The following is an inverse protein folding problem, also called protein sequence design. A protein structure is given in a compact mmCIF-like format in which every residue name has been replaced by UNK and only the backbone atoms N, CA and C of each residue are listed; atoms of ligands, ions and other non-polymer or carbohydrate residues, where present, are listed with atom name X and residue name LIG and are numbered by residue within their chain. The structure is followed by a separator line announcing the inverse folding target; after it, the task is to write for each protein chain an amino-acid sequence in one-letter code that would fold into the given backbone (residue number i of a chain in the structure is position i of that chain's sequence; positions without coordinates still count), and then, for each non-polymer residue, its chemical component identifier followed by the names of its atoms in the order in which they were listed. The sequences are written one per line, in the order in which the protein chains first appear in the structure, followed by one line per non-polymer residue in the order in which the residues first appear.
data_IF_193243392169
#
_entry.id   IF_193243392169
#
_cell.length_a   1.000
_cell.length_b   1.000
_cell.length_c   1.000
_cell.angle_alpha   90.00
_cell.angle_beta   90.00
_cell.angle_gamma   90.00
#
_symmetry.space_group_name_H-M   'P 1'
#
loop_
_entity.id
_entity.type
_entity.pdbx_description
1 polymer ?
#
# COMPACT_ATOMS: atom_id res chain seq x y z
N UNK A 1 -19.91 -15.57 3.91
CA UNK A 1 -20.07 -14.48 2.98
C UNK A 1 -19.07 -13.42 3.55
N UNK A 2 -18.41 -12.36 2.69
CA UNK A 2 -17.47 -11.21 3.25
C UNK A 2 -18.00 -10.68 4.35
N UNK A 3 -19.42 -10.41 3.92
CA UNK A 3 -20.09 -9.37 5.14
C UNK A 3 -20.30 -9.71 6.44
N UNK A 4 -19.66 -10.90 6.58
CA UNK A 4 -20.24 -11.97 7.98
C UNK A 4 -19.00 -12.38 8.66
N UNK A 5 -17.62 -11.89 7.89
CA UNK A 5 -16.32 -11.70 8.30
C UNK A 5 -16.01 -12.10 9.92
N UNK A 6 -16.19 -10.83 10.52
CA UNK A 6 -16.26 -10.30 12.04
C UNK A 6 -16.85 -11.02 12.49
N UNK A 7 -18.14 -11.25 12.54
CA UNK A 7 -18.98 -12.53 13.87
C UNK A 7 -18.56 -13.78 13.66
N UNK A 8 -18.27 -14.46 12.18
CA UNK A 8 -17.28 -15.41 11.96
C UNK A 8 -16.12 -15.36 13.12
N UNK A 9 -15.09 -14.20 12.87
CA UNK A 9 -14.07 -14.22 13.77
C UNK A 9 -14.46 -14.64 15.22
N UNK A 10 -14.97 -13.63 15.73
CA UNK A 10 -15.52 -13.59 16.97
C UNK A 10 -15.85 -14.83 17.56
N UNK A 11 -16.55 -15.67 16.46
CA UNK A 11 -17.16 -17.18 17.08
C UNK A 11 -16.06 -17.84 17.07
N UNK A 12 -15.20 -18.20 16.01
CA UNK A 12 -14.37 -18.62 16.69
C UNK A 12 -13.06 -18.51 17.88
N UNK A 13 -13.05 -16.78 17.34
CA UNK A 13 -12.34 -16.85 18.72
C UNK A 13 -12.59 -17.03 20.66
N UNK A 14 -14.11 -17.34 20.59
CA UNK A 14 -14.44 -17.52 21.58
C UNK A 14 -14.77 -19.13 21.72
N UNK A 15 -14.30 -19.74 20.37
CA UNK A 15 -14.13 -21.18 20.70
C UNK A 15 -12.88 -21.64 20.73
N UNK A 16 -11.55 -20.93 20.72
CA UNK A 16 -10.25 -21.33 20.81
C UNK A 16 -10.48 -20.71 22.58
N UNK A 17 -10.70 -19.79 22.79
CA UNK A 17 -10.89 -19.38 24.21
C UNK A 17 -11.37 -21.28 25.59
N UNK A 18 -12.59 -21.44 24.43
CA UNK A 18 -12.96 -22.82 25.64
C UNK A 18 -12.26 -23.73 25.37
N UNK A 19 -11.10 -23.68 24.15
CA UNK A 19 -10.12 -24.92 24.26
C UNK A 19 -8.97 -24.41 25.69
N UNK A 20 -9.29 -23.64 25.99
CA UNK A 20 -8.10 -23.12 27.01
C UNK A 20 -6.91 -21.67 26.47
N UNK A 21 -7.05 -21.64 25.04
CA UNK A 21 -6.15 -20.68 24.95
C UNK A 21 -6.73 -19.11 25.02
N UNK A 22 -5.45 -18.72 25.97
CA UNK A 22 -5.78 -17.48 26.37
C UNK A 22 -5.83 -16.14 24.61
N UNK A 23 -6.80 -15.68 24.70
CA UNK A 23 -6.69 -14.81 23.19
C UNK A 23 -6.52 -13.26 24.02
N UNK A 24 -5.61 -12.34 23.76
CA UNK A 24 -4.97 -11.33 23.61
C UNK A 24 -6.04 -10.32 22.91
N UNK A 25 -6.14 -9.18 24.05
CA UNK A 25 -7.01 -7.93 23.76
C UNK A 25 -8.48 -8.15 22.79
N UNK A 26 -9.51 -8.79 22.90
CA UNK A 26 -10.69 -9.43 22.36
C UNK A 26 -11.17 -8.25 21.42
N UNK A 27 -11.00 -7.16 22.27
CA UNK A 27 -12.08 -5.64 21.66
C UNK A 27 -11.23 -4.59 20.63
N UNK A 28 -9.87 -5.37 20.54
CA UNK A 28 -9.04 -4.61 19.44
C UNK A 28 -9.51 -4.64 18.01
N UNK A 29 -9.75 -3.45 17.47
CA UNK A 29 -10.52 -2.92 16.57
C UNK A 29 -8.83 -3.31 15.51
N UNK A 30 -9.22 -4.06 14.63
CA UNK A 30 -8.21 -4.20 13.40
C UNK A 30 -9.14 -3.97 11.97
N UNK A 31 -10.22 -3.31 12.08
CA UNK A 31 -10.36 -2.98 10.85
C UNK A 31 -11.44 -1.25 11.17
N UNK A 32 -11.84 -0.98 10.13
CA UNK A 32 -11.81 0.65 10.04
C UNK A 32 -11.31 1.83 9.52
N UNK A 33 -11.45 2.97 9.52
CA UNK A 33 -10.72 4.17 9.38
C UNK A 33 -9.73 4.37 10.86
N UNK A 34 -8.79 4.78 10.82
CA UNK A 34 -8.46 5.65 11.90
C UNK A 34 -8.94 6.88 12.32
N UNK A 35 -8.81 7.49 13.89
CA UNK A 35 -9.88 8.29 14.00
C UNK A 35 -9.38 9.71 13.83
N UNK A 36 -10.95 10.57 13.68
CA UNK A 36 -10.53 11.68 13.06
C UNK A 36 -9.51 12.52 13.52
N UNK A 37 -8.83 12.65 14.22
CA UNK A 37 -7.79 13.32 14.87
C UNK A 37 -6.61 12.80 13.86
N UNK A 38 -6.61 12.05 13.60
CA UNK A 38 -5.32 11.45 12.89
C UNK A 38 -5.56 11.63 11.79
N UNK A 39 -6.65 11.81 11.57
CA UNK A 39 -7.00 12.21 10.23
C UNK A 39 -6.42 13.51 10.35
N UNK A 40 -6.95 14.43 10.83
CA UNK A 40 -6.68 16.01 10.90
C UNK A 40 -5.30 16.37 11.19
N UNK A 41 -4.39 15.73 11.83
CA UNK A 41 -3.06 15.82 11.90
C UNK A 41 -2.41 15.64 10.40
N UNK A 42 -2.57 14.37 10.45
CA UNK A 42 -2.21 14.50 9.06
C UNK A 42 -2.09 15.64 7.61
N UNK A 43 -3.53 15.43 7.90
CA UNK A 43 -4.14 16.87 6.52
C UNK A 43 -3.37 18.13 6.82
N UNK A 44 -3.09 18.18 8.48
CA UNK A 44 -2.15 19.45 8.84
C UNK A 44 -0.90 19.44 8.03
N UNK A 45 -0.18 18.36 8.63
CA UNK A 45 1.15 17.52 8.18
C UNK A 45 1.20 17.95 6.62
N UNK A 46 0.39 17.12 5.94
CA UNK A 46 0.40 17.25 4.53
C UNK A 46 0.41 18.78 3.56
N UNK A 47 -0.57 19.73 4.68
CA UNK A 47 -0.75 20.97 3.91
C UNK A 47 0.53 21.66 4.21
N UNK A 48 1.44 21.44 5.40
CA UNK A 48 2.85 22.21 6.01
C UNK A 48 3.75 21.70 4.85
N UNK A 49 4.11 20.91 4.59
CA UNK A 49 4.85 20.18 3.63
C UNK A 49 4.58 20.65 2.08
N UNK A 50 3.60 20.99 1.63
CA UNK A 50 2.63 21.41 0.60
C UNK A 50 2.63 20.42 -0.29
N UNK A 51 2.56 19.09 0.31
CA UNK A 51 2.30 17.38 -0.42
C UNK A 51 2.01 17.92 -1.50
N UNK A 52 0.61 18.71 -1.78
CA UNK A 52 -0.38 17.80 -2.98
C UNK A 52 0.08 18.95 -4.14
N UNK A 53 1.27 19.85 -3.93
CA UNK A 53 1.99 20.54 -5.20
C UNK A 53 3.30 19.36 -5.20
N UNK A 54 3.53 18.54 -5.23
CA UNK A 54 4.13 17.21 -5.66
C UNK A 54 3.38 16.01 -6.39
N UNK A 55 2.22 16.59 -6.34
CA UNK A 55 1.02 15.75 -7.01
C UNK A 55 1.25 15.81 -8.69
N UNK A 56 1.49 14.46 -9.36
CA UNK A 56 1.80 14.71 -11.29
C UNK A 56 0.32 15.19 -11.34
N UNK A 57 0.52 15.91 -12.61
CA UNK A 57 -0.44 16.41 -13.03
C UNK A 57 -1.39 15.42 -14.16
N UNK A 58 -0.84 14.52 -13.70
CA UNK A 58 -1.85 13.18 -14.63
C UNK A 58 -2.38 12.52 -13.53
N UNK A 59 -2.20 12.38 -12.03
CA UNK A 59 -3.18 12.23 -11.19
C UNK A 59 -4.46 12.60 -11.08
N UNK A 60 -4.90 11.50 -10.73
CA UNK A 60 -6.66 12.53 -10.78
C UNK A 60 -7.01 12.94 -9.59
N UNK A 61 -6.55 12.58 -8.26
CA UNK A 61 -6.88 13.65 -6.70
C UNK A 61 -5.33 13.63 -6.58
N UNK A 62 -5.79 14.87 -5.57
CA UNK A 62 -4.28 15.16 -4.79
C UNK A 62 -3.40 13.76 -3.82
N UNK A 63 -2.25 13.93 -3.52
CA UNK A 63 -1.42 12.90 -3.10
C UNK A 63 -2.33 12.82 -1.62
N UNK A 64 -2.36 13.87 -0.61
CA UNK A 64 -3.06 14.00 0.58
C UNK A 64 -4.23 12.94 0.61
N UNK A 65 -5.17 13.11 -0.37
CA UNK A 65 -6.15 11.99 -0.33
C UNK A 65 -6.01 11.07 -0.22
N UNK A 66 -5.30 10.47 -1.93
CA UNK A 66 -5.08 9.19 -2.25
C UNK A 66 -4.10 8.64 -0.67
N UNK A 67 -3.41 9.27 -0.70
CA UNK A 67 -2.80 8.59 0.42
C UNK A 67 -3.46 8.01 1.94
N UNK A 68 -3.99 9.15 2.78
CA UNK A 68 -5.30 9.03 3.80
C UNK A 68 -5.80 8.03 3.20
N UNK A 69 -6.62 7.74 2.22
CA UNK A 69 -7.82 7.33 1.77
C UNK A 69 -6.90 5.37 0.99
N UNK A 70 -6.16 5.84 0.95
CA UNK A 70 -5.40 3.69 0.64
C UNK A 70 -4.51 3.31 2.29
N UNK A 71 -3.51 4.45 3.00
CA UNK A 71 -3.34 3.39 4.03
C UNK A 71 -3.70 4.38 5.12
N UNK A 72 -4.33 5.47 5.99
CA UNK A 72 -4.63 5.62 6.83
C UNK A 72 -3.88 6.30 7.38
N UNK A 73 -3.54 5.43 8.76
CA UNK A 73 -2.29 5.69 9.30
C UNK A 73 -1.13 5.60 9.34
N UNK A 74 -0.83 5.00 8.51
CA UNK A 74 0.48 4.30 7.72
C UNK A 74 1.32 5.09 6.29
N UNK A 75 -0.10 6.39 6.37
CA UNK A 75 0.64 7.37 5.47
C UNK A 75 1.19 8.22 5.86
N UNK A 76 1.83 8.29 7.73
CA UNK A 76 2.73 9.09 7.96
C UNK A 76 3.89 8.90 7.96
N UNK A 77 4.45 7.48 7.31
CA UNK A 77 5.74 7.41 7.12
C UNK A 77 5.97 7.53 5.38
N UNK A 78 4.87 7.88 4.64
CA UNK A 78 4.66 8.03 3.81
C UNK A 78 5.34 10.12 3.90
N UNK A 79 5.25 10.55 4.09
CA UNK A 79 5.33 12.17 4.71
C UNK A 79 6.75 12.17 5.34
N UNK A 80 6.68 11.42 6.05
CA UNK A 80 8.81 11.06 6.64
C UNK A 80 9.45 11.04 5.49
N UNK A 81 9.31 9.55 4.61
CA UNK A 81 9.84 9.52 3.40
C UNK A 81 10.22 10.41 2.07
N UNK A 82 8.84 11.23 2.11
CA UNK A 82 8.91 12.57 1.18
C UNK A 82 9.41 13.91 2.02
N UNK A 83 9.69 13.80 2.80
CA UNK A 83 10.89 15.15 3.72
C UNK A 83 12.21 14.68 3.45
N UNK A 84 12.49 13.28 3.91
CA UNK A 84 14.15 12.80 3.04
C UNK A 84 14.00 12.96 1.85
N UNK A 85 13.40 12.62 1.25
CA UNK A 85 13.76 12.93 -0.20
C UNK A 85 12.36 12.68 -1.02
N UNK A 86 12.18 14.22 -1.57
CA UNK A 86 11.28 14.57 -2.32
C UNK A 86 10.75 13.85 -3.51
N UNK A 87 12.12 12.94 -4.31
CA UNK A 87 11.72 12.29 -5.24
C UNK A 87 10.78 10.87 -5.27
N UNK A 88 10.79 10.68 -3.70
CA UNK A 88 9.88 9.43 -3.55
C UNK A 88 8.34 9.80 -3.79
N UNK A 89 7.97 11.06 -3.95
CA UNK A 89 6.71 11.36 -4.55
C UNK A 89 6.20 11.35 -6.09
N UNK A 90 7.60 11.00 -6.61
CA UNK A 90 7.30 10.38 -8.24
C UNK A 90 6.84 9.65 -8.51
N UNK A 91 6.05 9.43 -9.28
CA UNK A 91 4.95 8.49 -10.36
C UNK A 91 6.54 7.50 -10.53
N UNK A 92 6.11 6.39 -10.24
CA UNK A 92 7.68 5.40 -10.44
C UNK A 92 6.24 4.58 -11.44
N UNK A 93 5.11 4.06 -11.52
CA UNK A 93 4.39 2.94 -12.21
C UNK A 93 3.35 4.82 -12.76
N UNK A 94 4.08 4.94 -14.10
CA UNK A 94 2.63 6.17 -14.55
C UNK A 94 1.36 5.91 -14.40
N UNK A 95 0.93 4.72 -15.67
CA UNK A 95 -0.05 3.95 -15.62
C UNK A 95 -0.92 3.89 -14.39
N UNK A 96 -0.68 4.01 -13.27
CA UNK A 96 -1.49 3.58 -12.25
C UNK A 96 -1.22 4.07 -10.99
N UNK A 97 -0.95 5.64 -11.08
CA UNK A 97 -0.79 6.54 -10.16
C UNK A 97 -0.28 5.90 -8.77
N UNK A 98 1.06 5.22 -8.82
CA UNK A 98 1.76 4.37 -7.59
C UNK A 98 3.17 5.54 -7.74
N UNK A 99 3.66 5.86 -6.23
CA UNK A 99 4.71 6.54 -6.69
C UNK A 99 5.93 5.99 -5.69
N UNK A 100 7.06 5.49 -5.62
CA UNK A 100 8.10 5.22 -5.14
C UNK A 100 7.90 5.20 -3.64
N UNK A 101 7.47 6.10 -2.60
CA UNK A 101 7.43 5.70 -1.68
C UNK A 101 6.07 5.13 -0.84
N UNK A 102 5.41 4.78 -2.19
CA UNK A 102 4.05 3.75 -1.89
C UNK A 102 4.52 2.54 -2.03
N UNK A 103 5.35 2.21 -3.23
CA UNK A 103 6.47 0.98 -3.05
C UNK A 103 7.13 0.44 -1.93
N UNK A 104 8.00 1.31 -1.29
CA UNK A 104 8.42 1.01 -0.10
C UNK A 104 7.99 0.34 0.57
N UNK A 105 7.09 1.64 0.92
CA UNK A 105 5.84 1.05 1.92
C UNK A 105 5.27 -0.25 2.28
N UNK A 106 4.70 -0.51 0.99
CA UNK A 106 4.37 -2.10 0.73
C UNK A 106 5.43 -2.76 0.55
N UNK A 107 6.94 -2.97 0.80
CA UNK A 107 7.65 -3.72 0.94
C UNK A 107 7.98 -3.85 1.78
N UNK A 108 8.30 -3.25 2.89
CA UNK A 108 8.03 -3.37 4.23
C UNK A 108 6.82 -3.72 5.50
N UNK A 109 5.61 -3.35 4.52
CA UNK A 109 4.61 -3.69 5.51
C UNK A 109 3.83 -5.18 4.95
N UNK A 110 3.88 -5.69 3.38
CA UNK A 110 2.83 -6.06 2.87
C UNK A 110 3.45 -7.55 2.82
N UNK A 111 4.22 -8.18 3.17
CA UNK A 111 5.30 -9.01 2.91
C UNK A 111 4.89 -9.40 1.34
N UNK A 112 5.29 -8.96 0.56
CA UNK A 112 5.14 -8.81 -0.51
C UNK A 112 6.66 -10.39 -0.80
N UNK A 113 5.72 -11.54 -1.65
CA UNK A 113 7.11 -12.59 -2.13
C UNK A 113 7.16 -12.85 -3.42
N UNK A 114 5.79 -12.76 -4.35
CA UNK A 114 5.97 -12.50 -6.32
C UNK A 114 5.36 -11.39 -6.14
N UNK A 115 5.53 -10.91 -7.48
CA UNK A 115 5.58 -9.52 -8.14
C UNK A 115 4.08 -9.84 -8.70
N UNK A 116 3.60 -10.13 -9.05
CA UNK A 116 1.85 -11.02 -9.08
C UNK A 116 1.32 -10.31 -7.80
N UNK A 117 1.63 -10.49 -6.19
CA UNK A 117 1.13 -10.14 -5.16
C UNK A 117 0.90 -8.69 -4.99
N UNK A 118 1.84 -8.19 -5.54
CA UNK A 118 1.63 -6.68 -5.61
C UNK A 118 1.46 -5.91 -6.78
N UNK A 119 1.24 -6.23 -7.79
CA UNK A 119 0.48 -6.11 -9.13
C UNK A 119 -0.91 -6.14 -8.99
N UNK A 120 -1.46 -7.08 -8.77
CA UNK A 120 -3.23 -7.93 -8.50
C UNK A 120 -3.48 -7.61 -6.79
N UNK A 121 -2.90 -7.88 -6.41
CA UNK A 121 -3.63 -7.63 -5.14
C UNK A 121 -3.17 -6.61 -4.04
N UNK A 122 -2.11 -5.97 -4.27
CA UNK A 122 -1.77 -4.40 -3.27
C UNK A 122 -2.23 -3.60 -4.53
N UNK A 123 -1.78 -3.53 -5.24
CA UNK A 123 -1.78 -2.13 -6.11
C UNK A 123 -2.84 -2.21 -7.07
N UNK A 124 -3.40 -3.15 -7.55
CA UNK A 124 -4.45 -3.28 -8.95
C UNK A 124 -4.09 -3.23 -9.95
N UNK A 125 -2.62 -2.74 -10.35
CA UNK A 125 -2.29 -2.28 -11.68
C UNK A 125 -3.15 -3.08 -12.65
N UNK A 126 -2.54 -4.15 -12.39
CA UNK A 126 -2.97 -5.52 -13.83
C UNK A 126 -4.38 -5.40 -13.64
N UNK A 127 -5.02 -4.84 -13.08
CA UNK A 127 -6.68 -4.69 -13.29
C UNK A 127 -7.52 -3.68 -14.16
N UNK A 128 -6.27 -2.22 -14.31
CA UNK A 128 -6.66 -1.07 -14.93
C UNK A 128 -5.49 -0.68 -16.25
N UNK A 129 -4.52 -1.53 -16.47
CA UNK A 129 -3.30 -1.34 -17.14
C UNK A 129 -3.01 -2.65 -17.88
N UNK A 130 -2.61 -2.92 -19.33
CA UNK A 130 -2.38 -4.22 -20.13
C UNK A 130 -1.38 -4.09 -19.79
N UNK A 131 -1.16 -5.52 -19.83
CA UNK A 131 0.19 -6.51 -19.89
C UNK A 131 1.58 -6.40 -20.37
N UNK A 132 0.95 -5.99 -22.02
CA UNK A 132 2.10 -5.49 -22.69
C UNK A 132 2.67 -4.34 -22.68
N UNK A 133 1.89 -3.11 -21.99
CA UNK A 133 2.12 -1.89 -21.62
C UNK A 133 2.77 -1.67 -20.44
N UNK A 134 2.58 -2.64 -19.23
CA UNK A 134 3.56 -2.86 -17.99
C UNK A 134 4.95 -3.74 -18.51
N UNK A 135 4.95 -4.62 -19.33
CA UNK A 135 6.08 -5.37 -19.80
C UNK A 135 7.03 -4.43 -20.72
N UNK A 136 6.69 -3.38 -20.46
CA UNK A 136 7.42 -1.65 -21.25
C UNK A 136 7.87 -0.50 -20.58
N UNK A 137 7.15 -0.87 -19.24
CA UNK A 137 7.20 0.29 -18.05
C UNK A 137 8.29 0.30 -17.71
N UNK A 138 9.54 0.99 -17.40
CA UNK A 138 10.76 1.44 -16.74
C UNK A 138 10.54 1.35 -15.31
N UNK A 139 9.07 1.14 -14.65
CA UNK A 139 9.13 1.46 -13.31
C UNK A 139 8.69 0.32 -12.85
N UNK A 140 8.10 -0.91 -13.90
CA UNK A 140 7.75 -2.24 -13.32
C UNK A 140 9.72 -2.67 -12.63
N UNK A 141 10.61 -2.58 -13.43
CA UNK A 141 12.17 -3.17 -13.33
C UNK A 141 12.14 -2.27 -11.33
N UNK A 142 12.53 -1.26 -11.22
CA UNK A 142 12.73 -0.68 -10.52
C UNK A 142 11.30 -0.97 -9.44
N UNK A 143 10.01 -1.07 -9.71
CA UNK A 143 8.98 -1.65 -8.37
C UNK A 143 9.67 -2.85 -8.01
N UNK A 144 10.54 -3.87 -8.84
CA UNK A 144 11.35 -4.90 -8.51
C UNK A 144 12.19 -4.85 -7.64
N UNK A 145 13.29 -3.98 -8.04
CA UNK A 145 14.25 -3.60 -7.35
C UNK A 145 13.85 -2.91 -5.61
N UNK A 146 13.43 -2.41 -5.79
CA UNK A 146 12.64 -2.13 -4.38
C UNK A 146 11.82 -2.95 -3.49
N UNK A 147 10.89 -3.92 -3.94
CA UNK A 147 10.32 -4.86 -3.76
C UNK A 147 11.24 -6.37 -3.30
N UNK A 148 12.55 -6.32 -3.96
CA UNK A 148 12.70 -8.22 -3.90
C UNK A 148 14.53 -7.31 -3.99
N UNK A 149 15.11 -6.42 -4.10
CA UNK A 149 16.43 -6.44 -4.14
C UNK A 149 17.53 -7.25 -5.49
N UNK A 150 18.19 -7.75 -4.10
CA UNK A 150 19.00 -8.63 -5.10
C UNK A 150 17.96 -9.75 -6.12
N UNK A 151 16.97 -9.72 -5.53
CA UNK A 151 16.40 -11.12 -6.35
C UNK A 151 15.33 -10.31 -7.43
N UNK A 152 15.03 -9.18 -7.60
CA UNK A 152 14.39 -8.39 -8.63
C UNK A 152 14.53 -8.92 -10.26
N UNK A 153 15.58 -9.25 -10.57
CA UNK A 153 15.87 -10.03 -12.17
C UNK A 153 15.07 -11.17 -12.19
N UNK A 154 14.82 -11.82 -10.96
CA UNK A 154 14.39 -13.78 -10.94
C UNK A 154 13.13 -13.28 -11.35
N UNK A 155 12.25 -12.46 -10.08
CA UNK A 155 11.04 -12.11 -10.05
C UNK A 155 10.13 -11.52 -10.96
N UNK A 156 11.27 -10.42 -12.07
CA UNK A 156 10.01 -9.60 -12.67
C UNK A 156 10.40 -10.82 -14.17
N UNK A 157 11.44 -11.61 -14.32
CA UNK A 157 11.29 -12.75 -15.01
C UNK A 157 10.05 -13.73 -14.73
N UNK A 158 9.85 -14.28 -13.44
CA UNK A 158 8.81 -14.71 -13.12
C UNK A 158 7.40 -14.32 -13.54
N UNK A 159 7.50 -13.16 -13.20
CA UNK A 159 6.34 -12.34 -13.36
C UNK A 159 5.93 -11.92 -15.00
N UNK A 160 7.00 -12.24 -15.97
CA UNK A 160 6.89 -11.79 -17.67
C UNK A 160 6.39 -12.70 -17.87
N UNK A 161 6.80 -14.61 -17.27
CA UNK A 161 6.81 -15.73 -18.11
C UNK A 161 5.67 -16.53 -17.56
N UNK A 162 4.85 -15.76 -16.93
CA UNK A 162 3.48 -16.70 -16.20
C UNK A 162 2.42 -16.78 -17.12
#
# INVERSE_FOLDING_TARGET
KLTDCLNVGDEVAQWVQRLGVTVPAPRNRWYGEPGVDLRDEFRLQARLMELDKLTDPSSSEPLSERFWRRYGESAFGLLERIREDQSCADLLIENAEYTRCEIELAARREMIVKLEDFMRRRSKIELVVRREELARAPGLREACDILFGEQAEERLREYLGS
#
